data_IF_435617203552
#
_entry.id   IF_435617203552
#
_cell.length_a   1.000
_cell.length_b   1.000
_cell.length_c   1.000
_cell.angle_alpha   90.00
_cell.angle_beta   90.00
_cell.angle_gamma   90.00
#
_symmetry.space_group_name_H-M   'P 1'
#
loop_
_entity.id
_entity.type
_entity.pdbx_description
1 polymer ?
#
# COMPACT_ATOMS: atom_id res chain seq x y z
N UNK A 1 9.95 20.67 10.43
CA UNK A 1 8.24 20.69 10.37
C UNK A 1 8.00 19.25 10.78
N UNK A 2 7.04 18.78 11.22
CA UNK A 2 6.87 16.95 11.86
C UNK A 2 6.28 16.63 10.40
N UNK A 3 6.69 15.35 9.86
CA UNK A 3 5.84 14.87 9.31
C UNK A 3 4.12 15.00 9.50
N UNK A 4 3.57 15.35 8.77
CA UNK A 4 1.83 15.26 8.87
C UNK A 4 1.31 13.80 8.50
N UNK A 5 1.12 13.07 9.28
CA UNK A 5 0.09 12.02 9.18
C UNK A 5 -1.14 12.49 8.30
N UNK A 6 -1.17 11.48 7.29
CA UNK A 6 -2.11 11.12 6.00
C UNK A 6 -3.31 10.18 6.55
N UNK A 7 -3.83 9.65 5.90
CA UNK A 7 -4.79 8.54 6.28
C UNK A 7 -5.54 8.18 5.09
N UNK A 8 -4.74 6.35 4.41
CA UNK A 8 -5.47 6.09 3.49
C UNK A 8 -6.90 5.82 3.47
N UNK A 9 -7.18 5.67 2.58
CA UNK A 9 -8.82 5.30 1.80
C UNK A 9 -9.07 4.24 2.47
N UNK A 10 -7.84 2.93 2.40
CA UNK A 10 -8.16 1.42 3.00
C UNK A 10 -8.48 1.69 4.50
N UNK A 11 -8.35 2.81 5.33
CA UNK A 11 -8.64 2.76 6.87
C UNK A 11 -10.66 2.70 6.91
N UNK A 12 -11.16 3.30 5.51
CA UNK A 12 -12.55 3.60 5.47
C UNK A 12 -13.02 2.43 4.49
N UNK A 13 -12.57 1.23 4.57
CA UNK A 13 -13.22 0.48 3.17
C UNK A 13 -14.42 -0.28 3.65
N UNK A 14 -15.01 -0.37 5.05
CA UNK A 14 -16.43 -0.35 5.32
C UNK A 14 -17.02 0.74 5.08
N UNK A 15 -17.05 1.42 5.64
CA UNK A 15 -17.60 3.13 4.80
C UNK A 15 -17.91 3.63 3.90
N UNK A 16 -16.64 3.25 2.76
CA UNK A 16 -16.35 3.08 1.97
C UNK A 16 -17.34 2.59 0.49
N UNK A 17 -17.92 1.52 0.98
CA UNK A 17 -18.96 0.41 0.50
C UNK A 17 -20.17 0.54 1.01
N UNK A 18 -20.53 2.01 1.65
CA UNK A 18 -22.09 2.02 2.27
C UNK A 18 -22.49 3.53 1.22
N UNK A 19 -23.73 3.24 1.22
CA UNK A 19 -24.02 4.10 -0.05
C UNK A 19 -24.63 5.50 0.64
N UNK A 20 -24.78 6.32 0.27
CA UNK A 20 -24.25 8.06 0.57
C UNK A 20 -25.42 8.56 1.66
N UNK A 21 -26.94 7.45 1.36
CA UNK A 21 -28.33 7.80 2.28
C UNK A 21 -27.80 6.53 3.69
N UNK A 22 -27.18 5.96 3.46
CA UNK A 22 -26.79 4.80 4.74
C UNK A 22 -26.70 5.43 6.22
N UNK A 23 -26.86 4.96 7.03
CA UNK A 23 -26.24 5.56 8.64
C UNK A 23 -25.24 4.79 9.10
N UNK A 24 -24.09 5.26 9.76
CA UNK A 24 -23.54 6.54 8.89
C UNK A 24 -22.99 5.99 7.45
N UNK A 25 -23.36 7.34 7.00
CA UNK A 25 -23.34 7.66 5.30
C UNK A 25 -22.02 7.22 4.68
N UNK A 26 -21.95 6.68 3.63
CA UNK A 26 -20.93 6.25 2.32
C UNK A 26 -19.99 7.71 2.28
N UNK A 27 -19.28 7.50 1.47
CA UNK A 27 -18.21 8.93 0.97
C UNK A 27 -18.67 8.77 -0.91
N UNK A 28 -19.29 10.34 -0.57
CA UNK A 28 -19.73 10.26 -1.82
C UNK A 28 -18.55 10.04 -3.15
N UNK A 29 -17.74 10.81 -3.03
CA UNK A 29 -16.58 11.54 -3.92
C UNK A 29 -15.33 11.33 -3.18
N UNK A 30 -13.96 11.35 -3.87
CA UNK A 30 -12.84 11.40 -3.52
C UNK A 30 -12.74 12.87 -2.80
N UNK A 31 -13.46 14.17 -3.25
CA UNK A 31 -13.35 15.01 -1.79
C UNK A 31 -14.61 14.96 -1.16
N UNK A 32 -15.19 14.61 -0.90
CA UNK A 32 -15.60 14.24 0.82
C UNK A 32 -14.95 13.63 1.48
N UNK A 33 -14.38 12.62 0.76
CA UNK A 33 -13.20 11.63 1.43
C UNK A 33 -12.11 12.59 2.02
N UNK A 34 -11.50 13.64 1.36
CA UNK A 34 -10.44 14.72 1.43
C UNK A 34 -11.01 15.54 2.85
N UNK A 35 -12.30 16.08 2.23
CA UNK A 35 -12.99 16.78 3.43
C UNK A 35 -12.98 16.38 5.03
N UNK A 36 -13.70 15.14 4.68
CA UNK A 36 -13.41 14.02 6.70
C UNK A 36 -11.97 14.27 6.62
N UNK A 37 -11.03 13.80 6.44
CA UNK A 37 -9.72 13.94 6.86
C UNK A 37 -8.99 15.15 7.29
N UNK A 38 -9.94 16.13 6.58
CA UNK A 38 -9.24 17.11 7.51
C UNK A 38 -10.43 17.43 8.77
N UNK A 39 -10.99 17.12 8.52
CA UNK A 39 -12.22 17.45 9.70
C UNK A 39 -11.82 16.60 11.14
N UNK A 40 -11.21 15.76 10.75
CA UNK A 40 -10.28 14.45 11.67
C UNK A 40 -8.68 15.02 12.23
N UNK A 41 -8.49 16.04 11.60
CA UNK A 41 -7.35 16.66 11.87
C UNK A 41 -6.10 16.17 11.07
N UNK A 42 -6.22 15.36 10.75
CA UNK A 42 -4.85 14.68 9.28
C UNK A 42 -4.62 15.67 8.46
N UNK A 43 -2.89 15.20 8.32
CA UNK A 43 -2.08 16.20 7.76
C UNK A 43 -2.09 15.57 6.04
N UNK A 44 -2.85 15.23 5.82
CA UNK A 44 -3.08 14.18 4.27
C UNK A 44 -4.06 13.52 4.02
N UNK A 45 -4.29 12.86 2.73
CA UNK A 45 -5.06 11.62 2.26
C UNK A 45 -4.27 11.00 1.36
N UNK A 46 -4.56 9.68 1.51
CA UNK A 46 -4.20 8.89 0.54
C UNK A 46 -5.13 7.94 -0.34
N UNK A 47 -6.01 8.49 -1.52
CA UNK A 47 -7.06 8.26 -2.14
C UNK A 47 -7.10 7.29 -3.48
N UNK A 48 -8.25 6.99 -3.84
CA UNK A 48 -8.26 5.93 -5.27
C UNK A 48 -8.32 7.29 -6.43
N UNK A 49 -7.92 6.80 -7.24
CA UNK A 49 -8.06 8.10 -8.50
C UNK A 49 -8.80 7.66 -9.07
N UNK A 50 -9.88 6.65 -9.43
CA UNK A 50 -10.94 6.95 -10.31
C UNK A 50 -11.81 7.47 -10.54
N UNK A 51 -12.50 8.68 -9.25
CA UNK A 51 -12.76 9.70 -10.02
C UNK A 51 -12.16 10.77 -10.66
N UNK A 52 -11.24 11.10 -10.14
CA UNK A 52 -10.11 12.54 -10.48
C UNK A 52 -10.51 12.42 -11.89
N UNK A 53 -10.25 12.06 -12.90
CA UNK A 53 -11.12 11.78 -14.71
C UNK A 53 -12.08 12.69 -15.03
N UNK A 54 -13.45 12.78 -14.18
CA UNK A 54 -14.23 13.33 -13.82
C UNK A 54 -14.19 15.05 -14.06
N UNK A 55 -14.98 15.60 -15.04
CA UNK A 55 -14.80 17.23 -14.84
C UNK A 55 -14.54 18.15 -14.09
N UNK A 56 -13.28 18.30 -13.83
CA UNK A 56 -13.09 19.34 -12.95
C UNK A 56 -12.62 18.67 -11.21
N UNK A 57 -13.10 17.89 -10.94
CA UNK A 57 -12.79 16.96 -9.97
C UNK A 57 -11.18 17.07 -9.66
N UNK A 58 -10.11 16.64 -10.42
CA UNK A 58 -8.63 17.04 -10.06
C UNK A 58 -8.23 18.50 -9.56
N UNK A 59 -8.65 19.43 -10.13
CA UNK A 59 -8.74 20.70 -9.82
C UNK A 59 -9.50 21.45 -8.93
N UNK A 60 -10.86 20.49 -8.30
CA UNK A 60 -10.95 20.62 -6.59
C UNK A 60 -10.72 19.82 -5.49
N UNK A 61 -10.13 18.62 -5.90
CA UNK A 61 -9.08 18.49 -4.94
C UNK A 61 -7.65 18.58 -5.06
N UNK A 62 -7.13 19.14 -5.31
CA UNK A 62 -6.00 20.18 -5.64
C UNK A 62 -6.47 21.57 -4.77
N UNK A 63 -7.37 22.06 -5.41
CA UNK A 63 -7.79 23.43 -4.37
C UNK A 63 -8.15 23.09 -3.41
N UNK A 64 -9.01 22.14 -2.77
CA UNK A 64 -9.20 21.49 -1.46
C UNK A 64 -7.72 21.37 -0.66
N UNK A 65 -6.89 20.03 -1.31
CA UNK A 65 -5.30 20.40 -0.37
C UNK A 65 -4.74 21.62 -0.38
N UNK A 66 -4.58 22.49 -1.37
CA UNK A 66 -3.97 23.63 -0.35
C UNK A 66 -4.64 24.57 0.60
N UNK A 67 -5.82 25.11 0.29
CA UNK A 67 -6.71 25.41 1.05
C UNK A 67 -6.39 24.83 2.21
N UNK A 68 -6.40 23.34 2.73
CA UNK A 68 -6.21 22.53 4.44
C UNK A 68 -5.21 22.48 4.14
N UNK A 69 -4.06 22.76 3.75
CA UNK A 69 -2.34 23.15 3.42
C UNK A 69 -2.59 21.39 3.99
N UNK A 70 -3.28 20.31 3.66
CA UNK A 70 -2.96 18.72 2.85
C UNK A 70 -2.09 17.93 2.14
N UNK A 71 -1.13 17.02 2.82
CA UNK A 71 -0.70 16.37 1.56
C UNK A 71 -1.82 15.39 0.81
N UNK A 72 -1.61 15.51 -0.72
CA UNK A 72 -2.72 14.23 -1.11
C UNK A 72 -1.36 13.00 -1.88
N UNK A 73 -1.68 11.90 -1.98
CA UNK A 73 -1.25 11.11 -2.43
C UNK A 73 -2.35 10.11 -3.17
N UNK A 74 -2.32 9.29 -4.22
CA UNK A 74 -3.03 8.48 -5.54
C UNK A 74 -3.13 7.51 -4.89
N UNK A 75 -3.84 6.33 -4.89
CA UNK A 75 -3.57 4.99 -5.53
C UNK A 75 -4.34 4.76 -6.64
N UNK A 76 -3.21 3.81 -7.51
CA UNK A 76 -3.85 3.49 -8.96
C UNK A 76 -3.21 2.01 -9.11
N UNK A 77 -4.43 1.66 -10.15
CA UNK A 77 -3.88 -0.21 -10.23
C UNK A 77 -2.97 -0.04 -11.41
N UNK A 78 -2.25 -1.40 -12.44
CA UNK A 78 -1.11 -1.05 -12.94
C UNK A 78 -2.13 -1.69 -14.07
N UNK A 79 -1.15 -1.51 -15.32
CA UNK A 79 -2.17 -1.55 -16.56
C UNK A 79 -1.41 -2.97 -16.83
N UNK A 80 -2.67 -3.87 -16.76
CA UNK A 80 -1.99 -5.14 -16.65
C UNK A 80 -2.39 -5.68 -18.30
N UNK A 81 -2.72 -5.31 -19.16
CA UNK A 81 -2.71 -5.11 -20.39
C UNK A 81 -2.43 -3.96 -21.54
N UNK A 82 -2.29 -4.11 -22.85
CA UNK A 82 -2.17 -2.80 -23.65
C UNK A 82 -3.14 -1.92 -23.76
N UNK A 83 -4.58 -2.64 -23.49
CA UNK A 83 -6.08 -2.17 -23.65
C UNK A 83 -6.18 -1.24 -22.47
N UNK A 84 -5.65 -1.56 -21.41
CA UNK A 84 -5.27 -0.55 -20.12
C UNK A 84 -4.39 0.72 -20.33
N UNK A 85 -3.51 0.86 -20.88
CA UNK A 85 -2.31 1.93 -21.36
C UNK A 85 -3.30 3.38 -21.46
N UNK A 86 -4.31 3.61 -22.01
CA UNK A 86 -5.41 4.66 -22.06
C UNK A 86 -5.67 5.11 -21.14
N UNK A 87 -6.39 4.23 -20.14
CA UNK A 87 -6.85 4.62 -18.75
C UNK A 87 -6.23 5.01 -17.79
N UNK A 88 -4.81 4.09 -18.04
CA UNK A 88 -3.73 4.13 -16.90
C UNK A 88 -3.32 5.82 -16.98
N UNK A 89 -3.07 6.37 -18.03
CA UNK A 89 -2.27 7.82 -18.89
C UNK A 89 -3.42 8.60 -18.14
N UNK A 90 -4.46 8.56 -18.55
CA UNK A 90 -5.67 9.62 -18.09
C UNK A 90 -5.56 9.14 -16.43
N UNK A 91 -5.55 8.65 -16.09
CA UNK A 91 -5.33 8.38 -14.63
C UNK A 91 -4.30 9.55 -14.33
N UNK A 92 -2.93 9.00 -14.46
CA UNK A 92 -1.61 9.68 -14.39
C UNK A 92 -2.04 11.36 -14.31
N UNK A 93 -2.78 11.80 -15.87
CA UNK A 93 -2.74 13.29 -15.97
C UNK A 93 -3.31 13.82 -14.63
N UNK A 94 -4.71 13.19 -14.52
CA UNK A 94 -5.75 13.79 -13.30
C UNK A 94 -5.28 13.97 -12.21
N UNK A 95 -4.21 12.51 -11.72
CA UNK A 95 -3.15 13.10 -10.67
C UNK A 95 -2.32 13.97 -10.54
N UNK A 96 -1.68 14.56 -11.58
CA UNK A 96 -1.10 14.97 -11.83
C UNK A 96 -1.51 16.97 -12.24
N UNK A 97 -3.01 16.78 -12.08
CA UNK A 97 -4.20 17.94 -12.27
C UNK A 97 -4.56 18.22 -10.63
N UNK A 98 -4.29 17.01 -10.27
CA UNK A 98 -4.56 17.38 -8.66
C UNK A 98 -3.38 17.70 -7.53
N UNK A 99 -2.31 17.97 -8.15
CA UNK A 99 -0.90 18.34 -7.25
C UNK A 99 0.15 16.92 -6.80
N UNK A 100 -0.58 16.05 -7.39
CA UNK A 100 0.28 14.64 -6.46
C UNK A 100 1.17 14.09 -7.26
N UNK A 101 2.17 13.76 -6.48
CA UNK A 101 3.63 13.61 -6.80
C UNK A 101 4.22 11.76 -6.59
N UNK A 102 3.45 11.29 -5.79
CA UNK A 102 3.51 9.68 -5.69
C UNK A 102 1.63 9.40 -5.48
N UNK A 103 1.94 7.93 -6.42
CA UNK A 103 1.13 7.02 -6.51
C UNK A 103 1.51 5.86 -5.64
N UNK A 104 0.72 5.37 -4.71
CA UNK A 104 0.58 4.34 -4.27
C UNK A 104 0.11 2.88 -5.36
N UNK A 105 0.86 2.09 -5.39
CA UNK A 105 -0.12 0.46 -5.93
C UNK A 105 0.06 -0.75 -5.54
N UNK A 106 -0.68 -1.59 -5.75
CA UNK A 106 0.22 -2.94 -5.60
C UNK A 106 -0.26 -3.68 -6.50
N UNK A 107 1.02 -4.96 -6.66
CA UNK A 107 0.62 -5.90 -7.57
C UNK A 107 -0.43 -7.24 -7.54
N UNK A 108 -0.23 -7.37 -6.30
CA UNK A 108 -2.00 -8.49 -5.80
C UNK A 108 -2.57 -7.81 -4.99
N UNK A 109 -3.82 -7.47 -5.06
CA UNK A 109 -5.16 -7.02 -4.05
C UNK A 109 -5.51 -7.81 -3.44
N UNK A 110 -4.70 -9.27 -2.97
CA UNK A 110 -5.40 -10.50 -2.44
C UNK A 110 -4.39 -10.43 -1.35
N UNK A 111 -4.53 -12.15 -0.65
CA UNK A 111 -2.95 -12.50 -0.19
C UNK A 111 -2.55 -14.07 -0.81
N UNK A 112 -1.35 -13.71 -0.70
CA UNK A 112 -0.50 -14.53 -1.62
C UNK A 112 -0.74 -16.68 -1.53
N UNK A 113 -1.14 -16.64 0.23
CA UNK A 113 -1.02 -17.89 0.56
C UNK A 113 -2.75 -18.04 0.31
N UNK A 114 -3.64 -17.35 -0.16
CA UNK A 114 -5.16 -17.54 -0.29
C UNK A 114 -5.09 -17.48 -1.90
N UNK A 115 -4.90 -16.36 -2.74
CA UNK A 115 -4.95 -16.29 -4.00
C UNK A 115 -4.22 -17.65 -4.68
N UNK A 116 -3.30 -17.98 -4.75
CA UNK A 116 -2.38 -19.22 -5.32
C UNK A 116 -2.40 -20.29 -4.57
N UNK A 117 -2.87 -21.85 -5.13
CA UNK A 117 -2.72 -22.77 -4.73
C UNK A 117 -1.29 -23.32 -5.14
N UNK A 118 -0.78 -23.04 -6.06
CA UNK A 118 0.37 -23.79 -6.33
C UNK A 118 1.75 -22.88 -6.73
N UNK A 119 2.87 -23.79 -6.58
CA UNK A 119 3.89 -22.52 -6.68
C UNK A 119 4.06 -21.86 -8.43
N UNK A 120 3.61 -22.98 -9.06
CA UNK A 120 3.48 -22.31 -10.62
C UNK A 120 2.99 -21.25 -11.03
N UNK A 121 1.62 -21.19 -10.31
CA UNK A 121 0.57 -20.45 -10.47
C UNK A 121 0.94 -18.83 -9.90
N UNK A 122 1.72 -19.10 -8.77
CA UNK A 122 2.64 -17.63 -8.24
C UNK A 122 3.67 -16.99 -8.59
N UNK A 123 4.82 -18.08 -9.98
CA UNK A 123 5.21 -17.81 -10.07
C UNK A 123 5.02 -17.13 -11.55
N UNK A 124 3.60 -17.25 -12.16
CA UNK A 124 3.16 -17.05 -12.95
C UNK A 124 2.71 -15.23 -12.79
N UNK A 125 2.19 -15.13 -11.73
CA UNK A 125 1.96 -13.91 -11.35
C UNK A 125 2.89 -12.96 -10.86
N UNK A 126 3.91 -13.72 -11.04
CA UNK A 126 5.38 -12.76 -10.62
C UNK A 126 6.03 -12.36 -11.99
N UNK A 127 5.95 -13.38 -13.38
CA UNK A 127 5.79 -12.93 -14.32
C UNK A 127 5.24 -11.71 -15.13
N UNK A 128 3.90 -11.87 -14.60
CA UNK A 128 2.93 -10.80 -15.13
C UNK A 128 3.17 -9.81 -14.62
N UNK A 129 3.18 -9.81 -12.93
CA UNK A 129 3.50 -8.42 -12.45
C UNK A 129 4.63 -7.61 -12.58
N UNK A 130 5.69 -8.22 -13.22
CA UNK A 130 7.16 -7.57 -13.79
C UNK A 130 6.48 -6.97 -15.25
N UNK A 131 5.51 -7.87 -15.89
CA UNK A 131 5.12 -6.76 -17.32
C UNK A 131 4.47 -6.03 -16.59
N UNK A 132 3.46 -5.95 -15.73
CA UNK A 132 2.78 -4.64 -15.29
C UNK A 132 3.28 -3.14 -14.84
N UNK A 133 4.31 -3.44 -14.35
CA UNK A 133 5.19 -2.58 -13.73
C UNK A 133 6.12 -2.01 -14.93
N UNK A 134 6.80 -2.87 -15.55
CA UNK A 134 7.18 -1.98 -16.77
C UNK A 134 6.78 -1.52 -17.96
N UNK A 135 5.35 -1.87 -17.99
CA UNK A 135 4.80 -1.15 -18.90
C UNK A 135 3.89 0.26 -18.10
N UNK A 136 4.12 -0.01 -16.87
CA UNK A 136 3.71 1.84 -15.78
C UNK A 136 4.57 2.65 -15.73
N UNK A 137 6.55 2.00 -15.90
CA UNK A 137 7.40 2.79 -15.58
C UNK A 137 7.24 4.26 -16.51
N UNK A 138 7.18 3.86 -17.36
CA UNK A 138 7.76 4.77 -18.33
C UNK A 138 6.79 6.25 -18.51
N UNK A 139 5.55 5.58 -18.77
CA UNK A 139 4.25 6.23 -18.08
C UNK A 139 4.24 7.12 -17.15
N UNK A 140 4.72 7.05 -15.71
CA UNK A 140 5.10 7.33 -14.93
C UNK A 140 5.89 8.52 -14.82
N UNK A 141 7.29 7.96 -15.68
CA UNK A 141 8.15 9.08 -15.73
C UNK A 141 7.73 9.84 -16.80
N UNK A 142 7.32 9.54 -17.70
CA UNK A 142 6.68 10.52 -18.65
C UNK A 142 6.21 11.61 -18.02
N UNK A 143 5.07 11.52 -16.86
CA UNK A 143 4.29 12.51 -16.19
C UNK A 143 5.42 13.21 -15.02
N UNK A 144 6.13 12.75 -14.58
CA UNK A 144 6.75 13.15 -13.88
C UNK A 144 6.45 12.95 -12.33
N UNK A 145 5.87 11.11 -12.17
CA UNK A 145 5.08 11.48 -11.15
C UNK A 145 6.28 10.07 -10.34
N UNK A 146 5.37 9.90 -9.33
CA UNK A 146 6.51 8.29 -8.70
C UNK A 146 5.54 7.76 -8.71
N UNK A 147 5.82 5.78 -8.81
CA UNK A 147 5.09 5.06 -8.49
C UNK A 147 5.81 4.28 -7.27
N UNK A 148 4.66 3.94 -6.12
CA UNK A 148 5.09 3.39 -4.64
C UNK A 148 4.53 2.05 -4.72
N UNK A 149 5.18 1.29 -4.96
CA UNK A 149 4.82 -0.11 -5.10
C UNK A 149 4.81 -0.93 -3.86
N UNK A 150 3.70 -1.36 -2.90
CA UNK A 150 3.22 -1.95 -1.81
C UNK A 150 4.13 -3.00 -1.97
N UNK A 151 4.41 -3.63 -0.28
CA UNK A 151 4.47 -4.90 0.03
C UNK A 151 3.12 -5.21 0.86
N UNK A 152 2.67 -5.66 -0.14
CA UNK A 152 0.71 -6.49 0.46
C UNK A 152 1.06 -7.21 0.65
N UNK A 153 1.11 -8.33 1.45
CA UNK A 153 1.10 -10.05 1.93
C UNK A 153 1.15 -10.60 0.68
N UNK A 154 2.06 -10.32 0.03
CA UNK A 154 2.39 -10.59 -1.39
C UNK A 154 3.83 -10.74 -1.95
N UNK A 155 4.55 -10.18 -1.69
CA UNK A 155 6.11 -10.31 -1.80
C UNK A 155 6.90 -9.93 -0.43
N UNK A 156 7.69 -11.11 -0.43
CA UNK A 156 8.60 -10.82 0.57
C UNK A 156 9.93 -10.39 0.37
N UNK A 157 10.34 -9.72 1.46
CA UNK A 157 11.63 -8.84 1.19
C UNK A 157 12.39 -8.95 0.04
N UNK A 158 12.97 -10.32 -0.11
CA UNK A 158 13.80 -10.43 -1.09
C UNK A 158 13.34 -11.05 -1.86
N UNK A 159 12.42 -10.86 -2.61
CA UNK A 159 11.41 -10.66 -3.80
C UNK A 159 11.07 -9.63 -4.26
N UNK A 160 10.76 -8.48 -3.32
CA UNK A 160 10.72 -7.11 -3.41
C UNK A 160 12.12 -6.14 -3.32
N UNK A 161 13.09 -6.48 -2.85
CA UNK A 161 14.19 -5.29 -3.36
C UNK A 161 15.09 -6.31 -4.69
N UNK A 162 14.28 -7.71 -5.06
CA UNK A 162 14.57 -8.30 -6.33
C UNK A 162 14.20 -7.15 -7.52
N UNK A 163 12.24 -7.20 -7.31
CA UNK A 163 12.07 -6.01 -8.10
C UNK A 163 12.79 -4.48 -7.92
N UNK A 164 13.41 -3.94 -7.04
CA UNK A 164 13.50 -2.60 -6.90
C UNK A 164 14.92 -2.75 -7.50
N UNK A 165 15.58 -3.89 -7.45
CA UNK A 165 16.73 -3.29 -7.97
C UNK A 165 16.95 -3.85 -9.74
N UNK A 166 15.73 -4.52 -9.92
CA UNK A 166 15.64 -4.88 -11.33
C UNK A 166 15.24 -3.55 -12.23
N UNK A 167 14.07 -3.42 -11.77
CA UNK A 167 13.40 -2.19 -12.34
C UNK A 167 14.42 -0.61 -12.66
N UNK A 168 15.17 -0.32 -11.16
CA UNK A 168 16.14 0.85 -11.51
C UNK A 168 16.02 1.54 -11.68
N UNK A 169 14.92 2.40 -11.39
CA UNK A 169 13.79 3.80 -11.65
C UNK A 169 14.10 4.36 -10.69
N UNK A 170 14.25 5.59 -10.86
CA UNK A 170 14.11 7.01 -9.61
C UNK A 170 12.47 6.95 -9.56
N UNK A 171 11.67 6.53 -10.60
CA UNK A 171 10.10 6.62 -10.29
C UNK A 171 9.31 5.64 -9.76
N UNK A 172 10.06 4.60 -9.69
CA UNK A 172 9.45 3.57 -8.46
C UNK A 172 10.63 2.95 -7.72
N UNK A 173 9.27 3.37 -6.52
CA UNK A 173 10.04 2.94 -5.27
C UNK A 173 8.94 1.95 -4.45
N UNK A 174 9.36 2.03 -2.89
CA UNK A 174 8.60 1.14 -2.43
C UNK A 174 7.55 2.25 -1.51
N UNK A 175 5.79 1.56 -1.38
CA UNK A 175 4.78 2.02 -0.19
C UNK A 175 5.31 1.42 1.00
N UNK A 176 5.78 0.99 1.60
CA UNK A 176 6.21 0.76 2.35
C UNK A 176 5.06 0.25 3.84
N UNK A 177 4.57 -0.71 3.67
CA UNK A 177 3.53 -1.44 4.65
C UNK A 177 4.10 -2.24 5.93
N UNK A 178 3.62 -1.19 7.34
CA UNK A 178 4.90 -1.92 8.13
C UNK A 178 4.27 -3.44 8.90
N UNK A 179 3.30 -3.67 8.64
CA UNK A 179 2.66 -4.90 9.31
C UNK A 179 1.97 -6.13 8.52
N UNK A 180 1.87 -5.96 7.17
CA UNK A 180 1.92 -6.69 5.92
C UNK A 180 2.43 -8.23 5.61
N UNK A 181 3.75 -8.08 5.90
CA UNK A 181 4.70 -8.90 5.80
C UNK A 181 4.65 -10.24 7.14
N UNK A 182 4.28 -9.92 8.14
CA UNK A 182 4.02 -11.00 9.47
C UNK A 182 3.20 -11.92 8.41
N UNK A 183 2.16 -11.57 7.99
CA UNK A 183 1.53 -12.48 7.18
C UNK A 183 2.16 -13.56 5.95
N UNK A 184 3.48 -13.00 5.92
CA UNK A 184 4.29 -13.96 5.07
C UNK A 184 5.63 -14.15 6.12
N UNK A 185 5.08 -14.14 7.09
CA UNK A 185 6.18 -14.68 8.48
C UNK A 185 7.97 -14.30 8.11
N UNK A 186 7.91 -13.05 8.07
CA UNK A 186 8.73 -11.86 8.09
C UNK A 186 8.81 -10.96 9.53
N UNK A 187 9.81 -10.67 9.68
CA UNK A 187 10.03 -9.81 11.19
C UNK A 187 10.27 -8.33 10.98
N UNK A 188 9.07 -7.91 10.94
CA UNK A 188 8.45 -6.18 10.45
C UNK A 188 9.59 -6.08 10.47
N UNK A 189 10.06 -5.61 11.96
CA UNK A 189 11.51 -4.78 12.09
C UNK A 189 12.56 -4.78 10.83
N UNK A 190 12.96 -6.04 9.93
CA UNK A 190 13.59 -6.61 9.68
C UNK A 190 13.30 -5.68 8.09
N UNK A 191 12.01 -5.92 7.90
CA UNK A 191 11.12 -5.62 6.93
C UNK A 191 11.18 -4.18 6.52
N UNK A 192 10.92 -3.41 7.81
CA UNK A 192 11.09 -1.79 7.54
C UNK A 192 12.97 -1.46 7.05
N UNK A 193 13.93 -1.91 7.97
CA UNK A 193 15.16 -1.76 7.78
C UNK A 193 15.75 -1.94 6.10
N UNK A 194 15.54 -3.61 5.61
CA UNK A 194 15.80 -3.71 4.24
C UNK A 194 15.02 -2.75 3.15
N UNK A 195 13.55 -2.65 3.50
CA UNK A 195 13.15 -2.03 2.41
C UNK A 195 12.92 -0.31 2.42
N UNK A 196 13.48 -0.09 3.83
CA UNK A 196 13.47 1.47 4.00
C UNK A 196 14.44 2.43 2.77
N UNK A 197 15.71 1.64 2.11
CA UNK A 197 16.34 2.70 1.35
C UNK A 197 15.43 2.74 -0.04
N UNK A 198 14.45 2.47 -0.34
CA UNK A 198 13.48 2.42 -1.37
C UNK A 198 12.54 2.89 -1.34
N UNK A 199 12.07 2.95 -0.45
CA UNK A 199 10.62 3.87 0.46
C UNK A 199 10.37 5.16 -0.13
N UNK A 200 9.75 5.30 -0.50
CA UNK A 200 8.93 6.82 -1.05
C UNK A 200 7.89 7.06 -0.52
N UNK A 201 6.74 6.44 -0.07
CA UNK A 201 5.55 6.19 1.00
C UNK A 201 5.46 5.39 2.23
N UNK A 202 4.96 5.47 2.83
CA UNK A 202 4.74 4.45 4.35
C UNK A 202 3.42 4.57 4.81
N UNK A 203 2.85 3.51 4.60
CA UNK A 203 1.49 2.77 5.63
C UNK A 203 1.81 2.36 7.00
N UNK A 204 1.49 3.17 7.97
CA UNK A 204 1.83 3.20 9.56
C UNK A 204 0.29 2.47 10.20
N UNK A 205 0.74 1.31 10.66
CA UNK A 205 -0.46 0.63 11.68
C UNK A 205 0.58 -0.14 12.96
N UNK A 206 -0.47 -0.64 13.73
CA UNK A 206 -0.09 -1.38 14.92
C UNK A 206 -0.78 -2.66 14.78
N UNK A 207 -0.38 -3.52 14.70
CA UNK A 207 -0.35 -5.20 14.73
C UNK A 207 -0.46 -5.99 16.26
N UNK A 208 -1.69 -6.54 16.00
CA UNK A 208 -1.85 -7.88 17.61
C UNK A 208 -2.61 -8.93 16.69
N UNK A 209 -2.14 -10.21 17.50
CA UNK A 209 -1.61 -11.97 16.87
C UNK A 209 -2.84 -12.48 18.24
N UNK A 210 -3.40 -13.37 17.48
CA UNK A 210 -3.75 -14.33 18.75
C UNK A 210 -3.62 -15.76 17.74
N UNK A 211 -3.96 -16.92 19.09
CA UNK A 211 -3.98 -17.96 18.68
C UNK A 211 -5.45 -18.82 17.49
N UNK A 212 -4.57 -19.54 16.57
CA UNK A 212 -5.53 -20.07 15.78
C UNK A 212 -5.40 -21.56 15.68
N UNK A 213 -6.17 -22.24 15.16
CA UNK A 213 -5.85 -23.91 15.10
C UNK A 213 -4.21 -24.24 13.71
N UNK A 214 -4.64 -23.66 12.73
CA UNK A 214 -3.66 -23.40 11.45
C UNK A 214 -3.12 -22.28 11.39
N UNK A 215 -2.77 -21.79 12.63
CA UNK A 215 -1.44 -20.74 12.20
C UNK A 215 -1.68 -19.81 13.46
N UNK A 216 -2.22 -18.29 12.95
CA UNK A 216 -2.62 -16.89 14.09
C UNK A 216 -3.47 -16.56 13.08
N UNK A 217 -4.31 -15.31 13.93
CA UNK A 217 -4.83 -14.55 13.63
C UNK A 217 -4.22 -13.15 13.72
N UNK A 218 -3.81 -12.24 12.67
CA UNK A 218 -3.96 -11.14 12.69
C UNK A 218 -4.67 -10.12 12.41
N UNK A 219 -4.11 -8.68 13.64
CA UNK A 219 -5.27 -8.09 13.32
C UNK A 219 -4.34 -6.50 13.29
N UNK A 220 -4.99 -5.27 12.45
CA UNK A 220 -4.86 -4.02 12.63
C UNK A 220 -4.91 -3.67 14.32
N UNK A 221 -4.95 -2.99 15.67
CA UNK A 221 -4.98 -2.80 16.38
C UNK A 221 -4.50 -0.95 16.73
N UNK A 222 -5.41 -0.37 17.81
CA UNK A 222 -4.88 0.53 17.98
C UNK A 222 -3.43 0.73 18.28
N UNK A 223 -2.77 1.87 18.06
CA UNK A 223 -1.52 2.61 18.54
C UNK A 223 -1.14 2.28 19.42
N UNK A 224 -0.30 1.47 20.19
CA UNK A 224 -0.01 1.01 21.74
C UNK A 224 -0.28 -0.20 22.03
N UNK A 225 -1.48 -0.91 21.56
CA UNK A 225 -2.04 -1.57 21.56
C UNK A 225 -1.14 -2.81 20.95
N UNK A 226 -0.13 -2.93 20.33
CA UNK A 226 -0.20 -4.02 19.01
C UNK A 226 1.44 -4.52 19.64
N UNK A 227 1.98 -5.15 18.76
CA UNK A 227 3.88 -5.24 19.37
C UNK A 227 4.41 -4.83 18.66
N UNK A 228 4.30 -3.97 17.30
CA UNK A 228 5.43 -3.11 16.48
C UNK A 228 6.01 -2.10 17.28
N UNK A 229 7.22 -1.81 17.41
CA UNK A 229 7.85 -0.79 17.51
C UNK A 229 7.49 0.05 16.75
N UNK A 230 6.49 0.64 16.73
CA UNK A 230 6.03 1.82 15.26
C UNK A 230 6.93 3.02 15.28
N UNK A 231 7.36 3.30 16.56
CA UNK A 231 8.19 4.72 16.82
C UNK A 231 9.87 4.46 16.42
N UNK A 232 10.33 3.20 16.72
CA UNK A 232 11.43 2.89 15.52
C UNK A 232 12.08 2.70 14.21
N UNK A 233 10.55 2.10 13.87
CA UNK A 233 9.88 2.22 12.43
C UNK A 233 10.28 3.07 11.21
N UNK A 234 8.94 4.38 12.33
CA UNK A 234 9.13 5.74 11.97
C UNK A 234 10.53 6.15 11.74
N UNK A 235 11.46 6.60 12.72
CA UNK A 235 12.89 7.05 12.79
C UNK A 235 13.84 6.34 11.36
N UNK A 236 13.66 5.02 11.54
CA UNK A 236 14.23 4.13 10.23
C UNK A 236 13.93 4.58 9.10
N UNK A 237 12.25 4.84 8.54
CA UNK A 237 12.03 5.93 7.31
C UNK A 237 12.44 6.88 7.12
N UNK A 238 12.31 8.08 8.30
CA UNK A 238 12.94 9.48 8.39
C UNK A 238 14.26 9.05 8.16
N UNK A 239 15.25 8.52 8.43
CA UNK A 239 16.73 8.20 8.43
C UNK A 239 16.83 7.73 6.84
N UNK A 240 16.05 7.36 6.14
CA UNK A 240 16.33 6.98 4.92
C UNK A 240 15.72 8.33 3.26
N UNK A 241 14.60 8.81 4.04
CA UNK A 241 14.23 9.60 3.66
C UNK A 241 13.04 10.89 4.07
N UNK A 242 13.88 11.79 5.06
CA UNK A 242 13.53 12.95 5.40
C UNK A 242 11.89 12.98 5.09
N UNK A 243 11.63 13.45 3.56
CA UNK A 243 10.40 13.78 3.19
C UNK A 243 9.84 12.91 3.09
N UNK A 244 9.91 11.63 3.47
CA UNK A 244 8.88 10.22 3.65
C UNK A 244 6.89 10.74 3.98
N UNK A 245 6.22 10.41 3.14
CA UNK A 245 4.59 10.57 3.64
C UNK A 245 4.65 9.09 4.14
N UNK A 246 3.49 9.43 5.59
CA UNK A 246 3.10 8.72 6.41
C UNK A 246 2.04 8.59 6.12
N UNK A 247 1.20 7.44 5.64
CA UNK A 247 -0.42 7.68 5.70
C UNK A 247 -0.67 6.01 6.68
N UNK A 248 -1.81 6.54 7.76
CA UNK A 248 -2.48 6.02 8.58
C UNK A 248 -3.59 4.64 7.44
N UNK A 249 -3.04 3.52 7.78
CA UNK A 249 -4.00 2.39 7.27
C UNK A 249 -4.42 1.12 8.21
N UNK A 250 -5.48 1.47 9.52
CA UNK A 250 -6.00 0.82 10.38
C UNK A 250 -7.23 0.18 9.69
N UNK A 251 -7.56 -1.01 9.22
CA UNK A 251 -8.87 -1.27 8.69
C UNK A 251 -9.32 -2.26 10.00
N UNK A 252 -10.64 -1.85 10.11
CA UNK A 252 -11.72 -2.72 11.09
C UNK A 252 -12.12 -3.38 10.26
N UNK A 253 -11.46 -5.16 10.58
CA UNK A 253 -12.48 -5.96 9.98
C UNK A 253 -12.23 -7.21 10.90
N UNK A 254 -12.57 -8.42 10.80
CA UNK A 254 -12.38 -9.47 11.37
C UNK A 254 -11.03 -9.85 11.12
N UNK A 255 -10.22 -10.06 12.21
CA UNK A 255 -8.49 -10.64 12.24
C UNK A 255 -8.46 -11.68 11.15
N UNK A 256 -7.43 -11.48 10.74
CA UNK A 256 -7.37 -12.38 9.15
C UNK A 256 -6.35 -13.83 9.55
N UNK A 257 -6.91 -14.96 8.96
CA UNK A 257 -6.13 -16.22 9.79
C UNK A 257 -5.12 -16.36 8.68
N UNK A 258 -3.96 -16.54 9.53
CA UNK A 258 -2.68 -16.85 8.25
C UNK A 258 -1.89 -18.57 8.97
N UNK A 259 -2.64 -19.25 7.83
CA UNK A 259 -2.49 -20.73 8.37
C UNK A 259 -1.19 -21.38 7.89
N UNK A 260 -0.59 -20.59 8.99
CA UNK A 260 0.97 -21.18 8.53
C UNK A 260 1.50 -22.40 9.15
N UNK A 261 0.34 -23.22 9.47
CA UNK A 261 0.52 -24.45 10.07
C UNK A 261 0.15 -25.34 9.12
N UNK A 262 -0.26 -25.16 7.92
CA UNK A 262 -0.59 -25.92 7.07
C UNK A 262 0.21 -26.16 5.40
N UNK A 263 0.01 -27.25 5.03
CA UNK A 263 1.06 -28.10 3.84
C UNK A 263 0.30 -26.06 2.46
N UNK A 264 -0.74 -25.89 2.43
CA UNK A 264 -1.11 -25.15 1.48
C UNK A 264 -0.62 -23.99 1.61
N UNK A 265 -0.26 -23.34 2.97
CA UNK A 265 0.34 -21.73 2.77
C UNK A 265 1.58 -22.31 2.35
N UNK A 266 2.71 -23.24 2.37
CA UNK A 266 3.83 -22.93 2.02
C UNK A 266 4.05 -23.67 0.36
N UNK A 267 3.02 -23.82 0.03
CA UNK A 267 3.41 -24.04 -1.80
C UNK A 267 3.79 -22.85 -2.12
N UNK A 268 3.14 -21.75 -1.77
CA UNK A 268 3.87 -20.37 -2.29
C UNK A 268 4.72 -19.02 -1.20
N UNK A 269 4.25 -20.01 -0.19
CA UNK A 269 5.30 -19.28 1.21
C UNK A 269 6.55 -19.49 1.13
N UNK A 270 7.32 -20.47 0.92
CA UNK A 270 8.09 -21.31 0.63
C UNK A 270 9.35 -20.38 1.58
N UNK A 271 10.00 -20.94 2.60
CA UNK A 271 11.13 -20.12 2.90
C UNK A 271 12.38 -20.65 1.93
N UNK A 272 13.55 -20.15 1.64
CA UNK A 272 14.25 -21.16 1.22
C UNK A 272 15.05 -21.65 2.15
N UNK A 273 14.93 -23.06 2.62
CA UNK A 273 15.19 -23.78 3.72
C UNK A 273 16.36 -23.46 4.27
N UNK A 274 17.52 -22.86 2.93
CA UNK A 274 18.99 -22.95 3.77
C UNK A 274 19.03 -21.96 4.56
N UNK A 275 18.42 -20.86 5.12
CA UNK A 275 18.39 -20.40 6.13
C UNK A 275 17.40 -20.60 7.37
N UNK A 276 16.91 -21.61 7.10
CA UNK A 276 16.08 -22.40 8.78
C UNK A 276 16.56 -23.74 8.95
N UNK A 277 17.57 -23.28 10.13
CA UNK A 277 18.04 -24.35 11.05
C UNK A 277 17.16 -24.32 11.93
N UNK A 278 16.60 -25.14 12.44
CA UNK A 278 15.73 -25.52 14.04
C UNK A 278 16.85 -25.34 14.99
N UNK A 279 16.86 -24.51 16.27
CA UNK A 279 17.71 -24.68 17.31
C UNK A 279 17.49 -26.04 18.42
#
# INVERSE_FOLDING_TARGET
NRPKLAVSAATYMVRGRLKANASPAGFRDSLHLLEHAHELGAGGAQIGVRDWSEPGMAKRLRGKAEEFGMVLEGQIGLPKKDADIAAFERSLTAAKEAGVSILRTVMLGGRRYETFGTRESWEQFRRDSWEWLTRAEPLVKKHGLRLAVENHKDWRIDEMKAVMRRISSEHVGVNLDMGNNIALLEDPMRVVRELAPWTISAHIKDMGVAEYSDGFLLAEVPFGDGFLDVQEMVRICLRANPSIQFNLEMITRDPLEIPCLTSQYWETCTINRAWWRPV
#
